data_IF_018021209486
#
_entry.id   IF_018021209486
#
_cell.length_a   1.000
_cell.length_b   1.000
_cell.length_c   1.000
_cell.angle_alpha   90.00
_cell.angle_beta   90.00
_cell.angle_gamma   90.00
#
_symmetry.space_group_name_H-M   'P 1'
#
loop_
_entity.id
_entity.type
_entity.pdbx_description
1 polymer ?
#
# COMPACT_ATOMS: atom_id res chain seq x y z
N UNK A 1 1.11 59.00 -30.23
CA UNK A 1 1.15 57.87 -29.70
C UNK A 1 0.24 57.61 -28.52
N UNK A 2 -0.62 57.16 -28.54
CA UNK A 2 -1.51 56.70 -27.60
C UNK A 2 -1.04 56.04 -26.70
N UNK A 3 -0.32 55.85 -25.34
CA UNK A 3 0.07 54.34 -24.51
C UNK A 3 -1.43 54.38 -23.80
N UNK A 4 -2.07 53.46 -23.90
CA UNK A 4 -3.03 52.81 -22.73
C UNK A 4 -2.73 51.99 -21.63
N UNK A 5 -2.70 52.47 -20.63
CA UNK A 5 -3.30 51.84 -19.65
C UNK A 5 -3.55 50.47 -19.40
N UNK A 6 -3.31 49.39 -19.55
CA UNK A 6 -3.57 47.65 -18.93
C UNK A 6 -3.70 48.25 -17.56
N UNK A 7 -4.64 48.58 -17.21
CA UNK A 7 -5.30 48.09 -15.96
C UNK A 7 -5.14 46.59 -15.85
N UNK A 8 -4.91 46.37 -14.43
CA UNK A 8 -5.22 44.97 -13.27
C UNK A 8 -5.89 44.81 -12.83
N UNK A 9 -6.66 43.08 -13.91
CA UNK A 9 -7.76 42.62 -13.24
C UNK A 9 -7.37 41.42 -14.22
N UNK A 10 -6.68 40.82 -13.07
CA UNK A 10 -6.04 39.15 -12.80
C UNK A 10 -6.61 38.37 -11.44
N UNK A 11 -7.10 39.00 -10.49
CA UNK A 11 -7.15 38.72 -9.30
C UNK A 11 -8.59 37.95 -8.52
N UNK A 12 -9.51 37.90 -9.98
CA UNK A 12 -10.87 37.52 -9.11
C UNK A 12 -11.28 36.15 -9.85
N UNK A 13 -10.30 34.92 -10.53
CA UNK A 13 -10.88 33.73 -10.88
C UNK A 13 -10.87 32.79 -9.61
N UNK A 14 -12.19 32.93 -8.92
CA UNK A 14 -12.34 31.50 -8.00
C UNK A 14 -12.12 30.00 -8.70
N UNK A 15 -11.06 29.67 -8.05
CA UNK A 15 -10.87 28.31 -8.52
C UNK A 15 -12.18 27.65 -9.08
N UNK A 16 -12.13 27.41 -10.36
CA UNK A 16 -13.28 26.60 -10.81
C UNK A 16 -13.47 25.33 -10.21
N UNK A 17 -13.58 24.45 -9.33
CA UNK A 17 -13.47 23.53 -8.71
C UNK A 17 -13.95 22.78 -9.98
N UNK A 18 -13.25 21.41 -10.34
CA UNK A 18 -13.54 20.54 -11.72
C UNK A 18 -15.21 20.24 -10.67
N UNK A 19 -16.24 20.24 -11.64
CA UNK A 19 -17.87 19.52 -11.48
C UNK A 19 -17.06 18.08 -11.40
N UNK A 20 -16.98 17.74 -9.86
CA UNK A 20 -16.99 16.09 -9.77
C UNK A 20 -19.12 16.05 -9.83
N UNK A 21 -19.59 16.16 -11.00
CA UNK A 21 -20.63 15.30 -11.29
C UNK A 21 -20.72 14.20 -10.42
N UNK A 22 -21.69 14.45 -10.06
CA UNK A 22 -22.48 12.57 -9.25
C UNK A 22 -22.06 11.44 -9.79
N UNK A 23 -20.69 10.96 -10.47
CA UNK A 23 -20.16 9.69 -10.78
C UNK A 23 -20.86 9.03 -9.67
N UNK A 24 -22.02 7.89 -9.85
CA UNK A 24 -22.15 7.13 -9.66
C UNK A 24 -21.07 6.00 -9.60
N UNK A 25 -20.34 6.16 -8.18
CA UNK A 25 -18.87 5.52 -7.98
C UNK A 25 -19.03 3.98 -8.41
N UNK A 26 -19.21 3.05 -9.58
CA UNK A 26 -19.51 2.33 -10.38
C UNK A 26 -18.61 1.52 -9.33
N UNK A 27 -19.43 -0.59 -9.03
CA UNK A 27 -18.74 -0.84 -8.11
C UNK A 27 -17.25 -1.11 -8.33
N UNK A 28 -16.50 -0.45 -7.56
CA UNK A 28 -15.19 -0.90 -7.69
C UNK A 28 -14.58 -2.46 -7.80
N UNK A 29 -14.16 -2.48 -8.70
CA UNK A 29 -13.52 -4.31 -8.59
C UNK A 29 -12.16 -4.32 -7.81
N UNK A 30 -12.37 -4.76 -6.81
CA UNK A 30 -11.19 -4.90 -5.87
C UNK A 30 -10.85 -5.80 -6.20
N UNK A 31 -11.25 -7.20 -6.89
CA UNK A 31 -10.93 -8.69 -6.81
C UNK A 31 -9.50 -8.96 -7.85
N UNK A 32 -8.91 -7.63 -8.69
CA UNK A 32 -7.73 -8.18 -8.82
C UNK A 32 -6.87 -7.32 -8.19
N UNK A 33 -6.99 -6.29 -7.09
CA UNK A 33 -5.94 -5.67 -6.41
C UNK A 33 -5.97 -6.96 -5.17
N UNK A 34 -6.86 -7.60 -4.86
CA UNK A 34 -6.86 -9.00 -4.05
C UNK A 34 -5.68 -9.91 -3.97
N UNK A 35 -6.20 -10.68 -5.17
CA UNK A 35 -5.24 -11.53 -5.80
C UNK A 35 -3.82 -10.57 -5.50
N UNK A 36 -3.22 -9.46 -6.46
CA UNK A 36 -2.08 -8.86 -6.28
C UNK A 36 -1.45 -8.93 -4.96
N UNK A 37 -2.08 -8.61 -3.91
CA UNK A 37 -1.96 -8.06 -2.46
C UNK A 37 -1.35 -10.08 -2.09
N UNK A 38 -2.39 -10.46 -2.26
CA UNK A 38 -1.83 -12.08 -2.02
C UNK A 38 -0.76 -12.56 -2.05
N UNK A 39 -0.59 -12.25 -3.75
CA UNK A 39 0.71 -13.31 -4.48
C UNK A 39 2.18 -12.17 -3.74
N UNK A 40 2.00 -11.33 -3.23
CA UNK A 40 3.19 -10.63 -3.26
C UNK A 40 3.30 -9.70 -1.84
N UNK A 41 4.16 -10.45 -0.82
CA UNK A 41 3.78 -9.34 0.45
C UNK A 41 4.61 -8.29 0.47
N UNK A 42 5.34 -7.70 -0.63
CA UNK A 42 6.18 -6.44 -0.71
C UNK A 42 5.39 -5.61 -1.05
N UNK A 43 4.00 -5.95 -2.08
CA UNK A 43 2.48 -5.14 -2.36
C UNK A 43 1.84 -4.67 -1.44
N UNK A 44 1.77 -6.09 -0.40
CA UNK A 44 0.43 -5.86 0.43
C UNK A 44 1.51 -4.99 1.45
N UNK A 45 2.67 -4.71 1.65
CA UNK A 45 3.76 -3.83 3.04
C UNK A 45 3.26 -2.24 1.88
N UNK A 46 3.61 -2.00 1.11
CA UNK A 46 3.81 -0.77 0.34
C UNK A 46 2.34 -0.26 0.28
N UNK A 47 1.17 -1.04 -0.05
CA UNK A 47 -0.09 -0.22 0.05
C UNK A 47 -0.22 -0.36 1.44
N UNK A 48 0.08 -1.16 2.80
CA UNK A 48 0.11 -0.50 4.07
C UNK A 48 0.31 0.83 4.12
N UNK A 49 1.61 1.01 3.99
CA UNK A 49 2.44 2.17 3.94
C UNK A 49 1.17 3.84 3.67
N UNK A 50 0.70 3.48 2.42
CA UNK A 50 -0.35 4.35 1.47
C UNK A 50 -1.59 4.21 2.04
N UNK A 51 -1.51 3.63 2.12
CA UNK A 51 -2.77 3.94 3.96
C UNK A 51 -3.48 4.48 5.09
N UNK A 52 -1.81 4.08 5.52
CA UNK A 52 -1.59 4.33 6.84
C UNK A 52 -2.65 5.97 7.37
N UNK A 53 -1.86 7.13 6.82
CA UNK A 53 -2.53 8.11 6.84
C UNK A 53 -3.10 9.23 5.62
N UNK A 54 -2.57 8.16 4.20
CA UNK A 54 -2.99 8.96 2.85
C UNK A 54 -2.71 10.13 2.60
N UNK A 55 -1.41 10.13 3.07
CA UNK A 55 -0.78 11.10 2.81
C UNK A 55 0.47 11.18 1.51
N UNK A 56 1.20 11.76 1.30
CA UNK A 56 2.33 11.59 0.47
C UNK A 56 3.28 11.42 1.41
N UNK A 57 4.28 9.83 0.49
CA UNK A 57 4.79 9.23 0.91
C UNK A 57 6.20 9.27 0.21
N UNK A 58 7.39 9.31 0.48
CA UNK A 58 8.74 9.27 -0.36
C UNK A 58 9.10 8.05 -1.16
N UNK A 59 9.98 7.97 -1.66
CA UNK A 59 10.25 6.53 -2.16
C UNK A 59 10.89 6.14 -1.57
N UNK A 60 12.19 6.74 -0.42
CA UNK A 60 12.66 6.27 -0.12
C UNK A 60 11.94 5.44 1.96
N UNK A 61 10.86 6.25 2.12
CA UNK A 61 9.94 5.59 3.07
C UNK A 61 9.34 3.67 2.38
N UNK A 62 8.97 4.38 1.65
CA UNK A 62 8.62 2.94 0.27
C UNK A 62 9.87 1.83 0.33
N UNK A 63 10.69 1.60 -0.21
CA UNK A 63 11.69 1.31 0.40
C UNK A 63 12.46 0.31 0.90
N UNK A 64 11.97 1.09 2.70
CA UNK A 64 12.41 1.62 3.83
C UNK A 64 11.74 0.30 4.23
N UNK A 65 10.61 0.12 4.11
CA UNK A 65 9.20 -0.35 4.21
C UNK A 65 9.05 -2.08 3.47
N UNK A 66 9.81 -2.07 2.33
CA UNK A 66 9.31 -3.46 2.04
C UNK A 66 10.80 -3.77 1.62
N UNK A 67 11.34 -3.39 2.31
CA UNK A 67 13.07 -4.23 2.86
C UNK A 67 13.16 -5.19 3.46
N UNK A 68 11.73 -4.67 4.68
CA UNK A 68 11.40 -5.85 6.00
C UNK A 68 10.53 -7.10 5.40
N UNK A 69 10.38 -7.08 4.18
CA UNK A 69 10.03 -8.22 3.13
C UNK A 69 10.94 -9.19 2.10
N UNK A 70 11.68 -7.98 1.72
CA UNK A 70 12.60 -8.43 0.61
C UNK A 70 13.85 -7.50 0.83
N UNK A 71 15.31 -8.39 1.05
CA UNK A 71 16.21 -7.07 1.38
C UNK A 71 16.99 -6.58 -0.31
N UNK A 72 16.31 -7.37 -1.30
CA UNK A 72 17.22 -6.43 -2.37
C UNK A 72 15.82 -6.59 -3.30
N UNK A 73 15.55 -4.70 -3.31
CA UNK A 73 14.53 -3.64 -4.03
C UNK A 73 15.14 -2.42 -4.15
N UNK A 74 15.20 -2.18 -5.17
CA UNK A 74 15.49 -0.58 -5.42
C UNK A 74 13.85 0.14 -5.97
N UNK A 75 14.96 1.59 -5.79
CA UNK A 75 13.56 2.39 -6.70
C UNK A 75 12.50 2.36 -7.81
N UNK A 76 13.64 2.08 -8.59
CA UNK A 76 12.74 1.39 -10.40
C UNK A 76 11.77 0.33 -9.52
N UNK A 77 11.81 -0.81 -8.77
CA UNK A 77 10.97 -1.80 -8.76
C UNK A 77 10.49 -1.31 -8.24
N UNK A 78 9.95 -0.24 -6.84
CA UNK A 78 9.00 0.26 -6.50
C UNK A 78 7.66 0.70 -7.13
N UNK A 79 8.68 1.62 -8.44
CA UNK A 79 7.77 2.38 -9.32
C UNK A 79 6.74 1.53 -10.61
N UNK A 80 7.68 0.69 -11.02
CA UNK A 80 6.82 -0.26 -11.20
C UNK A 80 5.93 -1.31 -11.02
N UNK A 81 5.97 -1.84 -9.57
CA UNK A 81 5.25 -2.44 -8.79
C UNK A 81 4.02 -1.33 -8.75
N UNK A 82 4.02 0.14 -8.29
CA UNK A 82 3.02 0.83 -7.83
C UNK A 82 2.03 1.26 -9.28
N UNK A 83 2.93 1.19 -10.56
CA UNK A 83 2.39 1.00 -12.00
C UNK A 83 1.46 0.49 -12.06
N UNK A 84 2.09 -0.76 -11.81
CA UNK A 84 1.33 -2.48 -11.65
C UNK A 84 -0.18 -2.35 -11.47
N UNK A 85 0.19 -1.68 -9.99
CA UNK A 85 -1.29 -1.83 -8.50
C UNK A 85 -2.47 -0.80 -9.72
N UNK A 86 -1.73 0.46 -10.17
CA UNK A 86 -2.90 0.95 -11.30
C UNK A 86 -3.80 0.02 -11.93
N UNK A 87 -2.58 -0.23 -13.06
CA UNK A 87 -3.11 -1.02 -13.94
C UNK A 87 -4.15 -1.97 -13.67
N UNK A 88 -3.41 -2.69 -12.64
CA UNK A 88 -4.90 -3.79 -12.05
C UNK A 88 -6.58 -3.63 -12.25
N UNK A 89 -6.24 -2.13 -11.71
CA UNK A 89 -7.78 -1.53 -11.37
C UNK A 89 -8.16 -0.75 -12.52
N UNK A 90 -7.50 -0.67 -13.82
CA UNK A 90 -7.62 0.07 -14.36
C UNK A 90 -7.75 1.64 -14.45
N UNK A 91 -7.29 1.96 -13.22
CA UNK A 91 -7.42 3.29 -12.48
C UNK A 91 -6.22 4.15 -11.90
N UNK A 92 -6.44 5.52 -11.75
CA UNK A 92 -5.18 5.77 -10.59
C UNK A 92 -5.76 6.15 -9.30
N UNK A 93 -5.66 4.31 -9.02
CA UNK A 93 -5.07 4.14 -7.57
C UNK A 93 -4.13 4.55 -6.80
N UNK A 94 -3.30 5.00 -7.20
CA UNK A 94 -1.51 5.58 -6.83
C UNK A 94 -1.22 6.75 -7.67
N UNK A 95 -1.31 8.17 -6.90
CA UNK A 95 -0.79 9.43 -7.17
C UNK A 95 0.70 9.23 -7.22
N UNK A 96 1.30 10.27 -8.23
CA UNK A 96 2.86 10.41 -8.04
C UNK A 96 3.16 11.57 -8.30
N UNK A 97 4.24 12.34 -7.72
CA UNK A 97 4.72 13.66 -7.94
C UNK A 97 6.15 13.86 -7.29
N UNK A 98 6.99 14.59 -8.20
CA UNK A 98 8.39 14.88 -8.08
C UNK A 98 8.12 15.77 -6.25
N UNK A 99 9.31 15.15 -5.45
CA UNK A 99 9.50 15.95 -4.75
C UNK A 99 10.95 16.73 -4.86
N UNK A 100 10.53 17.88 -4.59
CA UNK A 100 11.61 18.95 -4.59
C UNK A 100 12.16 19.57 -2.81
N UNK A 101 11.12 19.09 -1.97
CA UNK A 101 11.38 19.47 -0.93
C UNK A 101 12.84 18.48 -0.02
N UNK A 102 13.35 17.65 -0.70
CA UNK A 102 13.80 16.67 -0.01
C UNK A 102 15.68 17.05 -0.37
N UNK A 103 15.76 17.55 -1.19
CA UNK A 103 16.83 18.31 -1.79
C UNK A 103 17.58 17.03 -2.92
N UNK A 104 16.57 16.03 -3.15
CA UNK A 104 16.99 14.66 -3.75
C UNK A 104 15.89 14.01 -4.69
N UNK A 105 15.91 13.88 -5.42
CA UNK A 105 15.17 13.53 -6.51
C UNK A 105 13.88 12.88 -6.47
N UNK A 106 13.88 12.43 -5.54
CA UNK A 106 12.91 10.96 -5.17
C UNK A 106 11.19 11.48 -5.71
N UNK A 107 10.81 10.55 -6.51
CA UNK A 107 9.07 10.65 -6.33
C UNK A 107 8.39 10.60 -4.88
N UNK A 108 7.51 11.34 -4.82
CA UNK A 108 6.11 11.01 -3.83
C UNK A 108 5.43 9.99 -4.08
N UNK A 109 4.69 9.01 -3.25
CA UNK A 109 3.34 8.49 -3.62
C UNK A 109 2.13 8.72 -2.56
N UNK A 110 1.08 8.52 -3.41
CA UNK A 110 0.40 8.68 -2.36
C UNK A 110 -1.35 7.83 -2.89
N UNK A 111 -1.57 7.42 -1.98
CA UNK A 111 -3.11 6.89 -2.47
C UNK A 111 -4.26 7.89 -2.54
N UNK A 112 -5.27 7.34 -4.04
CA UNK A 112 -5.77 8.43 -4.28
C UNK A 112 -6.80 8.62 -3.17
N UNK A 113 -7.73 9.47 -2.41
CA UNK A 113 -8.46 9.55 -1.40
C UNK A 113 -9.93 8.84 -1.94
N UNK A 114 -10.48 8.62 -3.12
CA UNK A 114 -11.21 7.75 -3.64
C UNK A 114 -11.46 6.32 -3.38
N UNK A 115 -10.06 6.17 -3.30
CA UNK A 115 -9.57 4.66 -2.97
C UNK A 115 -9.19 3.80 -1.10
N UNK A 116 -8.75 5.21 -0.66
CA UNK A 116 -8.36 5.05 0.59
C UNK A 116 -8.94 4.09 1.72
N UNK A 117 -10.55 4.38 1.48
CA UNK A 117 -11.28 3.70 2.23
C UNK A 117 -11.47 1.95 1.34
N UNK A 118 -11.89 1.96 0.25
CA UNK A 118 -11.78 0.77 0.11
C UNK A 118 -10.88 -0.22 -0.16
N UNK A 119 -9.84 0.42 -0.09
CA UNK A 119 -8.50 0.03 0.49
C UNK A 119 -8.18 -0.45 1.53
N UNK A 120 -8.69 0.24 2.19
CA UNK A 120 -8.52 0.27 3.51
C UNK A 120 -9.35 -1.19 4.17
N UNK A 121 -10.30 -1.35 3.96
CA UNK A 121 -11.98 -2.40 4.04
C UNK A 121 -10.98 -3.32 3.63
N UNK A 122 -10.45 -3.92 2.20
CA UNK A 122 -9.68 -5.01 1.63
C UNK A 122 -8.75 -5.64 2.55
N UNK A 123 -7.80 -4.62 3.12
CA UNK A 123 -6.82 -5.09 3.72
C UNK A 123 -6.58 -5.39 4.97
N UNK A 124 -7.85 -4.52 5.56
CA UNK A 124 -8.76 -5.40 7.27
C UNK A 124 -9.10 -6.83 6.52
N UNK A 125 -9.82 -7.24 5.57
CA UNK A 125 -10.08 -8.42 5.50
C UNK A 125 -9.35 -9.55 5.26
N UNK A 126 -8.01 -9.29 4.00
CA UNK A 126 -6.91 -9.84 4.15
C UNK A 126 -6.47 -10.65 5.53
N UNK A 127 -6.03 -9.25 6.27
CA UNK A 127 -5.33 -9.60 7.78
C UNK A 127 -6.45 -10.81 8.37
N UNK A 128 -7.63 -10.76 8.44
CA UNK A 128 -8.48 -11.56 9.06
C UNK A 128 -7.89 -13.38 8.62
N UNK A 129 -8.19 -13.05 6.97
CA UNK A 129 -7.91 -14.54 6.52
C UNK A 129 -6.96 -15.16 6.84
N UNK A 130 -5.93 -14.32 6.74
CA UNK A 130 -4.48 -14.75 6.84
C UNK A 130 -4.32 -15.57 8.38
N UNK A 131 -5.18 -15.00 9.41
CA UNK A 131 -4.94 -15.51 11.06
C UNK A 131 -6.01 -16.43 10.79
N UNK A 132 -7.03 -16.72 10.38
CA UNK A 132 -7.46 -18.14 10.08
C UNK A 132 -7.02 -19.17 9.65
N UNK A 133 -6.28 -18.66 8.66
CA UNK A 133 -5.48 -19.51 7.81
C UNK A 133 -4.72 -20.42 8.87
N UNK A 134 -3.69 -19.76 9.33
CA UNK A 134 -3.06 -19.94 10.11
C UNK A 134 -2.91 -20.95 11.47
N UNK A 135 -4.39 -20.71 11.82
CA UNK A 135 -4.99 -21.50 13.11
C UNK A 135 -5.47 -22.92 12.32
N UNK A 136 -5.71 -23.09 11.25
CA UNK A 136 -6.24 -24.53 10.62
C UNK A 136 -5.01 -25.04 9.91
N UNK A 137 -3.83 -24.93 10.41
CA UNK A 137 -2.93 -25.76 9.89
C UNK A 137 -2.99 -27.04 10.90
N UNK A 138 -2.92 -28.05 10.51
CA UNK A 138 -2.85 -29.10 11.22
C UNK A 138 -1.32 -29.21 11.29
N UNK A 139 -1.34 -29.26 12.49
CA UNK A 139 0.30 -29.13 12.81
C UNK A 139 0.52 -30.74 12.81
N UNK A 140 1.63 -30.87 11.94
CA UNK A 140 1.89 -32.13 11.73
C UNK A 140 2.87 -32.90 12.29
N UNK A 141 2.70 -34.40 12.20
CA UNK A 141 3.02 -35.13 13.28
C UNK A 141 4.56 -35.05 13.63
N UNK A 142 5.50 -34.76 13.01
CA UNK A 142 6.91 -34.48 13.27
C UNK A 142 7.00 -33.04 15.15
N UNK A 143 6.29 -32.60 14.98
CA UNK A 143 6.09 -31.83 16.35
C UNK A 143 5.67 -32.18 17.49
N UNK A 144 5.29 -33.33 17.46
CA UNK A 144 4.97 -34.57 18.52
C UNK A 144 6.15 -34.92 19.40
N UNK A 145 6.90 -35.58 18.62
CA UNK A 145 8.53 -36.14 19.22
C UNK A 145 9.06 -35.44 19.60
N UNK A 146 9.27 -33.96 19.65
CA UNK A 146 10.29 -33.21 20.36
C UNK A 146 9.76 -33.06 21.94
N UNK A 147 9.21 -32.88 22.07
CA UNK A 147 7.80 -32.51 23.41
C UNK A 147 7.55 -34.00 24.25
N UNK A 148 8.08 -34.75 23.90
CA UNK A 148 8.08 -36.25 24.71
C UNK A 148 9.35 -36.42 25.56
N UNK A 149 10.42 -35.63 25.19
CA UNK A 149 11.97 -36.70 25.85
C UNK A 149 11.92 -35.91 27.33
N UNK A 150 11.26 -35.09 27.93
CA UNK A 150 11.56 -35.09 29.38
C UNK A 150 10.94 -35.48 30.49
N UNK A 151 10.13 -36.47 30.20
CA UNK A 151 9.43 -36.45 31.71
C UNK A 151 9.64 -38.50 31.75
N UNK A 152 11.05 -39.00 31.68
CA UNK A 152 11.38 -40.44 32.01
C UNK A 152 13.09 -40.43 32.14
N UNK A 153 13.32 -39.69 33.64
CA UNK A 153 14.44 -39.87 34.32
C UNK A 153 14.43 -39.24 35.77
N UNK A 154 13.93 -40.31 36.55
CA UNK A 154 14.10 -40.49 38.26
C UNK A 154 13.26 -41.62 38.72
N UNK A 155 13.34 -42.13 38.57
CA UNK A 155 13.56 -43.76 39.47
C UNK A 155 14.51 -44.29 39.15
N UNK A 156 14.91 -45.08 40.48
CA UNK A 156 15.76 -46.36 40.53
C UNK A 156 17.12 -45.57 40.86
N UNK A 157 18.28 -46.00 41.55
CA UNK A 157 18.30 -46.72 42.90
C UNK A 157 18.87 -46.66 43.96
N UNK A 158 17.96 -47.11 45.20
CA UNK A 158 18.52 -48.04 46.41
C UNK A 158 19.58 -46.91 47.29
#
# INVERSE_FOLDING_TARGET
MEFRNFGDESDSRPWTKPKHSDRQLQPINLAPLKGALESDPVRSRILRVLIQDGGWVTTADLLRAARHERSIIGAVTIGTMLHGLNELVSSRLILSRTSLASGLDWAEWRIDPDWLEPTRRLLKMLTRSQIRRERNEPKTPRQRLLNSVDHKGLLKDE
#
